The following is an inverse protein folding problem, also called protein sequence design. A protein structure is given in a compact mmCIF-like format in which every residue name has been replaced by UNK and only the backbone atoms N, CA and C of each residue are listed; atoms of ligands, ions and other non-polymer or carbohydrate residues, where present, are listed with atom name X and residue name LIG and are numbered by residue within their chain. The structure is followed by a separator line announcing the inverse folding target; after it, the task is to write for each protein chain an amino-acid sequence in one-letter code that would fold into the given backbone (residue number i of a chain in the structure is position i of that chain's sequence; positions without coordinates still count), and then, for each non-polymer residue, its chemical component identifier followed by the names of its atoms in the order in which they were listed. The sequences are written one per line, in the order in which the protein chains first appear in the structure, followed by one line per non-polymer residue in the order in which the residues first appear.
data_IF_340337033991
#
_entry.id   IF_340337033991
#
_cell.length_a   1.000
_cell.length_b   1.000
_cell.length_c   1.000
_cell.angle_alpha   90.00
_cell.angle_beta   90.00
_cell.angle_gamma   90.00
#
_symmetry.space_group_name_H-M   'P 1'
#
loop_
_entity.id
_entity.type
_entity.pdbx_description
1 polymer ?
#
# COMPACT_ATOMS: atom_id res chain seq x y z
N UNK A 1 -4.93 -47.50 64.35
CA UNK A 1 -6.42 -47.00 64.00
C UNK A 1 -6.53 -45.49 63.32
N UNK A 2 -6.58 -44.48 64.82
CA UNK A 2 -6.59 -43.17 64.73
C UNK A 2 -5.85 -42.04 63.93
N UNK A 3 -4.23 -42.31 64.13
CA UNK A 3 -3.60 -42.16 63.67
C UNK A 3 -3.60 -42.05 61.91
N UNK A 4 -4.03 -43.62 61.52
CA UNK A 4 -4.36 -43.70 60.16
C UNK A 4 -5.65 -43.11 59.04
N UNK A 5 -6.82 -42.72 60.32
CA UNK A 5 -7.99 -42.11 59.97
C UNK A 5 -7.54 -40.67 59.64
N UNK A 6 -6.42 -40.11 60.46
CA UNK A 6 -5.74 -38.52 60.69
C UNK A 6 -5.24 -37.94 59.04
N UNK A 7 -4.47 -39.29 58.83
CA UNK A 7 -3.30 -39.20 57.64
C UNK A 7 -4.29 -39.37 56.30
N UNK A 8 -5.40 -40.01 56.48
CA UNK A 8 -6.43 -40.54 55.19
C UNK A 8 -7.35 -39.28 55.07
N UNK A 9 -8.01 -38.69 56.10
CA UNK A 9 -8.45 -37.50 56.14
C UNK A 9 -7.41 -36.24 55.21
N UNK A 10 -6.37 -36.25 55.94
CA UNK A 10 -5.64 -35.08 55.82
C UNK A 10 -5.09 -35.35 53.60
N UNK A 11 -4.71 -36.26 53.53
CA UNK A 11 -4.80 -36.73 51.91
C UNK A 11 -5.90 -36.70 51.29
N UNK A 12 -7.29 -36.89 51.90
CA UNK A 12 -8.36 -36.64 50.85
C UNK A 12 -9.00 -34.88 50.88
N UNK A 13 -8.19 -34.13 52.16
CA UNK A 13 -8.45 -32.95 51.74
C UNK A 13 -7.69 -32.35 51.04
N UNK A 14 -6.38 -32.98 50.92
CA UNK A 14 -5.50 -32.15 50.09
C UNK A 14 -5.71 -32.31 49.09
N UNK A 15 -5.99 -33.60 48.47
CA UNK A 15 -6.65 -33.94 47.05
C UNK A 15 -7.93 -33.58 47.00
N UNK A 16 -8.70 -33.02 47.56
CA UNK A 16 -9.87 -31.80 47.05
C UNK A 16 -9.32 -30.86 47.04
N UNK A 17 -8.29 -30.13 47.38
CA UNK A 17 -7.90 -28.75 47.06
C UNK A 17 -7.52 -28.80 46.22
N UNK A 18 -6.08 -30.39 45.50
CA UNK A 18 -5.34 -29.73 44.74
C UNK A 18 -6.33 -29.87 43.38
N UNK A 19 -7.85 -30.78 43.64
CA UNK A 19 -9.04 -31.27 42.69
C UNK A 19 -9.51 -30.05 42.00
N UNK A 20 -10.09 -29.24 43.07
CA UNK A 20 -10.70 -28.00 43.04
C UNK A 20 -9.49 -26.60 42.45
N UNK A 21 -8.74 -26.41 43.00
CA UNK A 21 -7.40 -26.04 42.04
C UNK A 21 -7.32 -26.31 40.56
N UNK A 22 -7.34 -27.59 40.44
CA UNK A 22 -7.38 -27.93 38.84
C UNK A 22 -8.36 -27.29 38.05
N UNK A 23 -9.76 -27.35 38.99
CA UNK A 23 -11.18 -27.16 37.94
C UNK A 23 -11.30 -25.88 37.62
N UNK A 24 -10.56 -25.23 39.21
CA UNK A 24 -10.84 -23.78 38.38
C UNK A 24 -9.53 -23.26 37.75
N UNK A 25 -9.03 -23.77 37.72
CA UNK A 25 -7.65 -23.20 36.67
C UNK A 25 -7.96 -23.28 35.55
N UNK A 26 -8.85 -24.80 35.10
CA UNK A 26 -9.03 -25.43 33.75
C UNK A 26 -10.10 -24.33 33.43
N UNK A 27 -11.35 -23.45 34.20
CA UNK A 27 -12.41 -22.76 34.44
C UNK A 27 -11.86 -21.54 33.44
N UNK A 28 -10.89 -20.97 34.23
CA UNK A 28 -10.55 -19.77 34.30
C UNK A 28 -9.34 -19.66 33.11
N UNK A 29 -7.53 -19.41 33.89
CA UNK A 29 -6.48 -19.33 33.16
C UNK A 29 -6.47 -20.75 31.59
N UNK A 30 -6.60 -21.87 32.17
CA UNK A 30 -6.34 -22.87 30.97
C UNK A 30 -7.79 -23.33 30.06
N UNK A 31 -8.28 -22.15 30.03
CA UNK A 31 -10.15 -22.28 29.15
C UNK A 31 -9.96 -21.69 27.71
N UNK A 32 -10.69 -21.70 26.92
CA UNK A 32 -10.38 -21.64 25.66
C UNK A 32 -10.00 -20.35 25.25
N UNK A 33 -11.44 -19.38 26.01
CA UNK A 33 -11.42 -17.62 26.51
C UNK A 33 -9.97 -17.60 27.02
N UNK A 34 -9.22 -17.72 28.08
CA UNK A 34 -7.93 -17.60 28.31
C UNK A 34 -6.74 -18.01 27.44
N UNK A 35 -6.87 -18.56 26.44
CA UNK A 35 -5.69 -18.94 25.26
C UNK A 35 -6.43 -17.71 24.38
N UNK A 36 -7.38 -16.99 23.91
CA UNK A 36 -7.53 -16.27 23.33
C UNK A 36 -6.96 -14.59 24.01
N UNK A 37 -7.44 -14.60 24.98
CA UNK A 37 -7.10 -13.39 25.88
C UNK A 37 -5.26 -13.86 25.91
N UNK A 38 -4.79 -14.35 26.61
CA UNK A 38 -3.22 -14.37 26.25
C UNK A 38 -2.57 -13.83 24.42
N UNK A 39 -3.63 -14.79 23.60
CA UNK A 39 -3.45 -14.36 21.70
C UNK A 39 -3.64 -12.81 21.89
N UNK A 40 -4.59 -11.96 22.29
CA UNK A 40 -4.79 -11.21 22.27
C UNK A 40 -4.09 -10.13 22.69
N UNK A 41 -3.81 -10.58 23.80
CA UNK A 41 -2.46 -9.35 24.96
C UNK A 41 -1.17 -9.49 23.94
N UNK A 42 -0.71 -10.98 23.41
CA UNK A 42 0.38 -11.07 23.10
C UNK A 42 0.50 -9.93 21.27
N UNK A 43 -0.87 -9.95 21.03
CA UNK A 43 -1.12 -9.19 19.87
C UNK A 43 -0.96 -7.34 19.87
N UNK A 44 -1.22 -6.93 20.59
CA UNK A 44 -1.66 -6.38 21.54
C UNK A 44 -0.04 -5.09 21.76
N UNK A 45 0.83 -6.04 22.48
CA UNK A 45 2.10 -6.21 22.59
C UNK A 45 2.68 -6.17 21.59
N UNK A 46 2.47 -6.10 20.60
CA UNK A 46 3.53 -6.45 19.42
C UNK A 46 3.96 -7.50 19.43
N UNK A 47 3.77 -8.95 19.84
CA UNK A 47 4.81 -9.91 20.32
C UNK A 47 4.61 -10.71 19.53
N UNK A 48 4.71 -10.74 17.61
CA UNK A 48 4.45 -11.41 16.81
C UNK A 48 4.99 -12.77 16.74
N UNK A 49 6.42 -12.55 16.96
CA UNK A 49 6.83 -14.66 16.83
C UNK A 49 6.25 -15.55 18.21
N UNK A 50 5.64 -14.25 19.13
CA UNK A 50 4.75 -15.63 20.18
C UNK A 50 3.44 -15.92 19.30
N UNK A 51 2.92 -15.00 18.65
CA UNK A 51 1.38 -15.27 18.39
C UNK A 51 1.59 -16.35 17.13
N UNK A 52 2.64 -16.51 16.71
CA UNK A 52 3.10 -17.44 15.07
C UNK A 52 3.57 -18.54 15.89
N UNK A 53 3.94 -18.71 16.79
CA UNK A 53 4.48 -20.00 17.38
C UNK A 53 3.38 -20.40 17.71
N UNK A 54 1.66 -19.89 18.09
CA UNK A 54 0.83 -20.46 18.94
C UNK A 54 -0.01 -21.40 17.86
N UNK A 55 -0.32 -22.79 18.62
CA UNK A 55 -0.77 -23.89 17.64
C UNK A 55 -1.90 -23.51 16.63
N UNK A 56 -2.22 -23.50 15.26
CA UNK A 56 -3.03 -23.79 14.45
C UNK A 56 -3.04 -22.62 13.66
N UNK A 57 -2.17 -21.31 13.78
CA UNK A 57 -1.53 -20.23 13.18
C UNK A 57 -0.74 -20.55 12.26
N UNK A 58 -1.14 -20.54 10.56
CA UNK A 58 -0.80 -20.90 9.52
C UNK A 58 -0.86 -19.51 8.76
N UNK A 59 0.75 -19.37 8.20
CA UNK A 59 0.94 -18.25 6.93
C UNK A 59 1.40 -18.72 6.06
N UNK A 60 1.09 -19.84 5.59
CA UNK A 60 1.68 -20.65 4.18
C UNK A 60 1.02 -20.55 2.82
N UNK A 61 1.90 -20.14 2.09
CA UNK A 61 0.92 -19.64 0.57
C UNK A 61 1.12 -18.45 0.78
N UNK A 62 1.08 -17.00 1.81
CA UNK A 62 0.81 -15.58 1.82
C UNK A 62 2.23 -14.94 1.87
N UNK A 63 2.03 -13.59 1.49
CA UNK A 63 3.31 -12.87 2.15
C UNK A 63 3.41 -12.38 3.23
N UNK A 64 4.30 -12.71 3.92
CA UNK A 64 4.68 -12.63 5.49
C UNK A 64 4.91 -10.78 6.12
N UNK A 65 5.37 -9.94 4.97
CA UNK A 65 5.75 -8.89 5.28
C UNK A 65 5.01 -7.90 6.31
N UNK A 66 3.53 -8.21 6.35
CA UNK A 66 2.51 -7.42 6.98
C UNK A 66 2.85 -8.46 8.79
N UNK A 67 3.36 -9.40 8.73
CA UNK A 67 4.09 -9.87 10.25
C UNK A 67 5.14 -9.14 10.43
N UNK A 68 5.37 -8.25 10.43
CA UNK A 68 6.09 -7.15 11.44
C UNK A 68 5.39 -6.49 12.10
N UNK A 69 5.63 -6.25 13.40
CA UNK A 69 4.89 -5.37 14.41
C UNK A 69 4.44 -3.99 13.94
N UNK A 70 5.59 -2.95 13.21
CA UNK A 70 5.08 -1.69 12.29
C UNK A 70 4.34 -1.57 11.29
N UNK A 71 3.95 -3.02 10.68
CA UNK A 71 2.81 -2.72 9.49
C UNK A 71 1.23 -2.34 10.15
N UNK A 72 1.16 -3.10 11.76
CA UNK A 72 -0.90 -2.64 12.20
C UNK A 72 0.06 -1.97 13.35
N UNK A 73 -1.54 -1.55 13.68
CA UNK A 73 -1.60 -1.13 14.91
C UNK A 73 -2.82 -2.39 15.90
N UNK A 74 -2.03 -2.20 16.99
CA UNK A 74 -2.74 -3.55 17.71
C UNK A 74 -4.02 -2.37 18.58
N UNK A 75 -5.31 -3.80 18.65
CA UNK A 75 -6.84 -3.03 18.78
C UNK A 75 -7.06 -3.57 20.13
N UNK A 76 -7.67 -2.65 20.92
CA UNK A 76 -8.14 -3.03 22.28
C UNK A 76 -9.40 -4.16 21.91
N UNK A 77 -9.37 -4.94 22.24
CA UNK A 77 -9.95 -6.58 21.90
C UNK A 77 -10.21 -7.03 23.58
N UNK A 78 -11.59 -7.32 23.51
CA UNK A 78 -12.32 -8.25 24.56
C UNK A 78 -12.91 -9.32 24.04
N UNK A 79 -12.81 -10.33 25.38
CA UNK A 79 -13.61 -12.04 25.05
C UNK A 79 -15.08 -11.24 25.94
N UNK A 80 -16.05 -11.63 24.74
CA UNK A 80 -17.13 -11.27 24.84
C UNK A 80 -18.33 -12.85 25.26
N UNK A 81 -17.53 -13.81 24.75
CA UNK A 81 -18.62 -15.26 24.58
C UNK A 81 -17.81 -15.83 24.28
N UNK A 82 -18.27 -16.91 24.85
CA UNK A 82 -17.72 -18.48 24.40
C UNK A 82 -18.90 -19.54 24.50
N UNK A 83 -19.13 -19.77 22.97
CA UNK A 83 -20.05 -20.48 22.70
C UNK A 83 -19.74 -22.19 21.78
N UNK A 84 -19.39 -23.16 22.65
CA UNK A 84 -18.88 -24.48 22.46
C UNK A 84 -19.79 -25.20 21.24
N UNK A 85 -19.46 -25.23 20.15
CA UNK A 85 -20.09 -25.99 18.99
C UNK A 85 -19.36 -27.17 19.07
N UNK A 86 -19.88 -28.62 19.19
CA UNK A 86 -18.58 -30.06 19.18
C UNK A 86 -17.78 -29.99 19.89
N UNK A 87 -17.03 -30.37 19.13
CA UNK A 87 -15.34 -29.75 19.65
C UNK A 87 -14.60 -28.53 19.83
N UNK A 88 -15.23 -27.30 18.71
CA UNK A 88 -14.74 -26.09 18.50
C UNK A 88 -15.56 -25.26 19.66
N UNK A 89 -14.67 -24.82 20.02
CA UNK A 89 -14.85 -22.90 20.94
C UNK A 89 -14.85 -21.95 19.92
N UNK A 90 -15.72 -21.25 19.90
CA UNK A 90 -16.45 -19.82 19.26
C UNK A 90 -16.05 -18.99 20.14
N UNK A 91 -15.01 -18.23 20.06
CA UNK A 91 -14.39 -17.18 21.13
C UNK A 91 -15.04 -15.77 20.12
N UNK A 92 -15.97 -15.22 20.74
CA UNK A 92 -16.50 -14.13 20.38
C UNK A 92 -15.89 -12.71 20.43
N UNK A 93 -15.26 -11.86 20.05
CA UNK A 93 -14.18 -11.15 20.65
C UNK A 93 -14.71 -9.69 19.93
N UNK A 94 -14.66 -8.44 20.79
CA UNK A 94 -15.09 -7.19 20.66
C UNK A 94 -13.80 -6.50 20.49
N UNK A 95 -13.80 -5.79 18.95
CA UNK A 95 -12.83 -4.33 18.75
C UNK A 95 -13.20 -3.29 19.07
N UNK A 96 -13.19 -2.54 20.13
CA UNK A 96 -13.12 -1.09 21.09
C UNK A 96 -11.90 -0.33 19.79
N UNK A 97 -12.68 1.44 19.90
CA UNK A 97 -11.50 2.27 19.56
C UNK A 97 -12.25 3.16 18.71
N UNK A 98 -10.87 3.24 18.03
CA UNK A 98 -11.41 4.24 16.56
C UNK A 98 -12.35 3.32 15.20
N UNK A 99 -12.29 1.79 15.17
CA UNK A 99 -12.78 1.07 14.40
C UNK A 99 -13.19 -0.21 15.20
N UNK A 100 -14.59 -0.37 15.01
CA UNK A 100 -14.78 -1.04 15.78
C UNK A 100 -15.57 -2.25 15.37
N UNK A 101 -15.79 -3.64 15.69
CA UNK A 101 -15.96 -4.65 15.36
C UNK A 101 -15.86 -5.60 16.06
N UNK A 102 -16.77 -6.88 15.60
CA UNK A 102 -16.79 -8.17 16.37
C UNK A 102 -15.92 -9.15 15.57
N UNK A 103 -15.21 -10.09 15.88
CA UNK A 103 -14.32 -11.31 15.24
C UNK A 103 -15.07 -12.10 16.00
N UNK A 104 -14.63 -13.43 15.48
CA UNK A 104 -14.99 -15.07 16.07
C UNK A 104 -13.72 -15.48 15.94
N UNK A 105 -12.87 -15.92 16.80
CA UNK A 105 -11.78 -17.38 16.88
C UNK A 105 -12.05 -18.17 17.45
N UNK A 106 -11.84 -19.55 16.43
CA UNK A 106 -12.22 -20.61 16.52
C UNK A 106 -11.09 -21.39 17.29
N UNK A 107 -11.39 -22.18 18.48
CA UNK A 107 -10.46 -22.51 19.14
C UNK A 107 -10.28 -23.89 19.57
N UNK A 108 -9.81 -25.04 19.68
CA UNK A 108 -10.05 -26.63 19.44
C UNK A 108 -8.91 -27.06 20.53
N UNK A 109 -8.76 -28.01 21.53
CA UNK A 109 -8.37 -28.70 22.32
C UNK A 109 -7.19 -29.58 21.46
N UNK A 110 -6.04 -29.13 21.40
CA UNK A 110 -4.72 -29.63 20.64
C UNK A 110 -3.97 -30.86 21.07
N UNK A 111 -4.36 -30.94 23.15
CA UNK A 111 -3.54 -31.98 23.60
C UNK A 111 -4.07 -31.79 25.17
N UNK A 112 -2.86 -32.22 26.33
CA UNK A 112 -3.22 -32.05 27.78
C UNK A 112 -1.85 -31.90 27.93
N UNK A 113 -1.29 -30.57 28.87
CA UNK A 113 -0.13 -30.58 29.36
C UNK A 113 -0.15 -31.05 31.21
N UNK A 114 1.04 -31.98 31.42
CA UNK A 114 0.94 -32.78 33.08
C UNK A 114 -0.28 -33.57 33.12
N UNK A 115 -1.12 -34.12 31.90
CA UNK A 115 -2.28 -34.57 32.20
C UNK A 115 -3.78 -34.23 33.16
N UNK A 116 -3.32 -32.74 33.22
CA UNK A 116 -4.39 -31.68 33.96
C UNK A 116 -4.92 -30.69 33.63
N UNK A 117 -4.41 -30.06 32.17
CA UNK A 117 -4.47 -28.90 31.85
C UNK A 117 -4.49 -29.14 30.50
N UNK A 118 -5.41 -28.62 30.18
CA UNK A 118 -5.89 -28.92 28.71
C UNK A 118 -4.95 -27.71 27.97
N UNK A 119 -4.45 -28.26 26.63
CA UNK A 119 -3.29 -27.74 25.59
C UNK A 119 -4.84 -26.89 24.52
N UNK A 120 -4.40 -25.68 24.31
CA UNK A 120 -5.43 -24.98 23.21
C UNK A 120 -4.53 -24.65 21.89
N UNK A 121 -5.24 -24.89 20.93
CA UNK A 121 -5.08 -23.99 19.30
C UNK A 121 -6.08 -23.74 18.32
N UNK A 122 -5.78 -22.87 17.43
CA UNK A 122 -6.78 -22.15 16.52
C UNK A 122 -7.20 -23.76 15.66
N UNK A 123 -8.70 -23.57 15.46
CA UNK A 123 -8.92 -24.47 14.74
C UNK A 123 -8.95 -23.97 13.52
N UNK A 124 -9.60 -22.78 13.23
CA UNK A 124 -8.95 -22.25 12.06
C UNK A 124 -7.94 -20.97 12.65
N UNK A 125 -7.50 -20.86 11.45
CA UNK A 125 -6.23 -19.65 11.62
C UNK A 125 -6.25 -18.06 11.79
N UNK A 126 -5.96 -17.51 12.89
CA UNK A 126 -6.67 -16.05 13.23
C UNK A 126 -5.61 -14.80 12.05
N UNK A 127 -5.83 -15.99 10.70
CA UNK A 127 -4.91 -15.27 9.98
C UNK A 127 -6.20 -14.35 8.87
N UNK A 128 -6.02 -12.93 8.53
CA UNK A 128 -7.01 -12.59 7.79
C UNK A 128 -5.94 -12.68 6.45
N UNK A 129 -6.23 -12.76 5.26
CA UNK A 129 -6.13 -12.47 4.01
C UNK A 129 -6.03 -11.36 3.55
N UNK A 130 -5.34 -10.22 3.45
CA UNK A 130 -5.38 -8.65 2.57
C UNK A 130 -4.68 -8.94 1.31
N UNK A 131 -5.60 -8.50 0.18
CA UNK A 131 -5.21 -8.46 -1.01
C UNK A 131 -5.57 -6.78 -1.12
N UNK A 132 -3.91 -6.40 -1.39
CA UNK A 132 -3.65 -5.24 -1.99
C UNK A 132 -3.21 -4.67 -3.48
N UNK A 133 -3.55 -4.15 -3.55
CA UNK A 133 -3.70 -3.58 -5.17
C UNK A 133 -3.95 -1.92 -5.33
N UNK A 134 -2.16 -1.68 -5.20
CA UNK A 134 -1.75 -0.13 -5.64
C UNK A 134 -2.06 -0.49 -7.33
N UNK A 135 -2.15 1.15 -7.30
CA UNK A 135 -2.49 1.76 -8.75
C UNK A 135 -1.38 2.78 -8.55
N UNK A 136 -0.55 2.75 -9.79
CA UNK A 136 0.36 4.51 -10.17
C UNK A 136 1.57 3.90 -9.58
N UNK A 137 1.99 3.33 -8.81
CA UNK A 137 3.66 3.06 -8.18
C UNK A 137 3.33 1.70 -7.51
N UNK A 138 4.72 0.79 -7.01
CA UNK A 138 4.30 -0.42 -6.33
C UNK A 138 5.04 -0.34 -5.24
N UNK A 139 5.24 0.87 -4.76
CA UNK A 139 6.26 1.25 -3.17
C UNK A 139 4.64 1.96 -2.50
N UNK A 140 4.54 1.81 -1.00
CA UNK A 140 3.66 1.87 -0.68
C UNK A 140 3.73 1.92 0.94
N UNK A 141 3.13 1.83 2.16
CA UNK A 141 3.46 1.76 3.72
C UNK A 141 2.21 1.00 3.94
N UNK A 142 2.62 0.04 4.74
CA UNK A 142 1.40 -0.57 5.93
C UNK A 142 1.63 -0.15 7.40
N UNK A 143 1.09 0.40 7.90
CA UNK A 143 1.66 1.52 9.37
C UNK A 143 3.20 2.06 9.00
N UNK A 144 3.86 1.78 9.64
CA UNK A 144 5.31 2.27 9.23
C UNK A 144 6.65 1.60 8.86
N UNK A 145 5.72 0.62 7.96
CA UNK A 145 6.63 -0.59 7.45
C UNK A 145 6.62 -0.11 5.77
N UNK A 146 7.50 0.14 5.14
CA UNK A 146 7.71 0.65 3.68
C UNK A 146 7.30 -1.10 2.94
N UNK A 147 6.96 -1.02 2.09
CA UNK A 147 6.55 -2.42 1.46
C UNK A 147 6.15 -1.96 -0.50
N UNK A 148 6.75 -2.97 -1.13
CA UNK A 148 6.99 -2.89 -2.75
C UNK A 148 6.23 -4.05 -2.94
N UNK A 149 5.71 -4.10 -3.93
CA UNK A 149 4.94 -4.93 -4.41
C UNK A 149 5.39 -5.57 -6.20
N UNK A 150 7.02 -5.32 -6.40
CA UNK A 150 7.53 -5.98 -7.60
C UNK A 150 7.18 -6.69 -8.35
N UNK A 151 7.18 -7.83 -7.20
CA UNK A 151 6.67 -9.40 -8.07
C UNK A 151 5.40 -9.34 -8.57
N UNK A 152 4.26 -8.03 -8.74
CA UNK A 152 2.84 -7.88 -9.56
C UNK A 152 1.86 -8.02 -8.68
N UNK A 153 0.84 -7.35 -8.99
CA UNK A 153 -0.38 -6.20 -8.39
C UNK A 153 -1.27 -7.28 -8.88
N UNK A 154 -2.56 -7.88 -8.27
CA UNK A 154 -2.46 -7.46 -6.85
C UNK A 154 -1.42 -8.53 -6.05
N UNK A 155 -1.07 -8.32 -4.40
CA UNK A 155 -0.40 -9.03 -3.48
C UNK A 155 -1.27 -9.20 -2.48
N UNK A 156 -1.03 -10.56 -2.11
CA UNK A 156 -1.84 -11.10 -0.98
C UNK A 156 -1.37 -11.10 0.45
N UNK A 157 -1.51 -10.57 1.45
CA UNK A 157 -0.51 -10.70 2.87
C UNK A 157 -1.41 -11.62 3.86
N UNK A 158 -0.32 -12.02 4.49
CA UNK A 158 -1.07 -12.32 5.72
C UNK A 158 -1.13 -11.34 7.03
N UNK A 159 -2.42 -11.28 7.02
CA UNK A 159 -2.74 -10.22 8.51
C UNK A 159 -3.14 -11.11 9.63
N UNK A 160 -2.56 -10.32 10.99
CA UNK A 160 -2.74 -11.16 11.81
C UNK A 160 -4.29 -10.55 12.46
N UNK A 161 -5.07 -11.41 13.18
CA UNK A 161 -6.76 -11.04 13.29
C UNK A 161 -6.99 -11.07 15.50
N UNK A 162 -7.46 -9.90 15.86
CA UNK A 162 -7.45 -8.70 15.54
C UNK A 162 -6.60 -7.81 15.07
N UNK A 163 -6.09 -6.99 13.87
CA UNK A 163 -5.00 -5.75 14.27
C UNK A 163 -5.78 -4.65 13.01
N UNK A 164 -5.29 -3.60 12.81
CA UNK A 164 -5.73 -2.96 11.97
C UNK A 164 -4.60 -2.17 11.61
N UNK A 165 -4.48 -2.50 10.39
CA UNK A 165 -3.64 -2.09 9.12
C UNK A 165 -3.98 -1.26 8.15
N UNK A 166 -3.36 0.19 7.82
CA UNK A 166 -3.40 1.32 7.62
C UNK A 166 -2.41 1.27 6.35
N UNK A 167 -2.49 1.51 5.27
CA UNK A 167 -1.92 1.60 3.77
C UNK A 167 -2.17 2.72 3.25
N UNK A 168 -0.94 3.52 2.91
CA UNK A 168 -0.78 4.64 2.24
C UNK A 168 0.77 5.23 1.44
N UNK A 169 0.62 6.14 0.92
CA UNK A 169 1.53 6.20 0.48
C UNK A 169 2.10 7.88 0.52
N UNK A 170 2.95 7.84 0.55
CA UNK A 170 4.00 9.93 1.04
C UNK A 170 5.45 9.69 0.43
N UNK A 171 5.34 10.76 -0.58
CA UNK A 171 6.60 11.10 -1.03
C UNK A 171 6.72 12.26 -1.53
N UNK A 172 7.49 12.86 -1.95
CA UNK A 172 7.63 14.23 -2.44
C UNK A 172 6.70 14.45 -4.21
N UNK A 173 6.98 13.46 -4.70
CA UNK A 173 6.05 13.53 -5.78
C UNK A 173 4.77 13.01 -6.17
N UNK A 174 4.89 11.46 -5.12
CA UNK A 174 3.17 10.36 -5.22
C UNK A 174 2.72 11.10 -3.81
N UNK A 175 1.25 10.48 -4.00
CA UNK A 175 0.96 10.38 -2.87
C UNK A 175 0.03 9.99 -2.47
N UNK A 176 -1.07 8.51 -1.49
CA UNK A 176 -2.01 8.03 -1.46
C UNK A 176 -3.36 8.65 -0.34
N UNK A 177 -4.22 8.66 -0.65
CA UNK A 177 -4.97 8.60 1.27
C UNK A 177 -5.04 7.25 1.55
N UNK A 178 -5.18 7.81 3.27
CA UNK A 178 -4.78 6.61 4.07
C UNK A 178 -6.08 5.60 4.02
N UNK A 179 -5.63 4.13 3.81
CA UNK A 179 -7.28 3.10 3.84
C UNK A 179 -6.85 2.42 4.76
N UNK A 180 -7.63 2.16 5.74
CA UNK A 180 -7.22 1.80 7.20
C UNK A 180 -8.15 0.68 7.01
N UNK A 181 -8.54 -0.87 7.15
CA UNK A 181 -8.98 -2.46 7.29
C UNK A 181 -8.56 -2.76 8.96
N UNK A 182 -9.31 -3.26 9.32
CA UNK A 182 -10.02 -4.20 10.69
C UNK A 182 -9.77 -5.30 10.12
N UNK A 183 -8.60 -6.33 9.88
CA UNK A 183 -8.67 -7.89 9.63
C UNK A 183 -9.21 -8.57 11.14
N UNK A 184 -10.33 -9.08 10.37
CA UNK A 184 -11.73 -9.98 11.24
C UNK A 184 -11.24 -11.51 10.76
N UNK A 185 -10.77 -11.85 9.93
CA UNK A 185 -10.90 -13.63 9.35
C UNK A 185 -11.02 -12.97 7.94
N UNK A 186 -11.08 -14.93 7.13
CA UNK A 186 -11.31 -15.10 6.05
C UNK A 186 -10.50 -13.72 5.10
N UNK A 187 -11.07 -12.84 4.51
CA UNK A 187 -10.11 -12.28 3.30
C UNK A 187 -11.09 -10.74 3.01
N UNK A 188 -9.91 -9.68 2.97
CA UNK A 188 -10.33 -8.39 2.14
C UNK A 188 -9.48 -7.79 1.58
N UNK A 189 -9.97 -7.13 0.58
CA UNK A 189 -9.53 -6.30 -0.53
C UNK A 189 -9.30 -4.90 -0.08
N UNK A 190 -7.74 -4.48 -0.30
CA UNK A 190 -7.61 -3.29 -0.48
C UNK A 190 -7.17 -2.13 -1.59
N UNK A 191 -7.97 -0.96 -2.16
CA UNK A 191 -7.51 -0.57 -3.47
C UNK A 191 -7.15 0.42 -3.13
N UNK A 192 -5.27 1.08 -3.07
CA UNK A 192 -4.57 1.96 -2.68
C UNK A 192 -3.90 3.07 -3.91
N UNK A 193 -5.22 4.00 -4.11
CA UNK A 193 -4.74 4.66 -5.04
C UNK A 193 -3.60 5.67 -5.37
N UNK A 194 -2.14 5.58 -5.89
CA UNK A 194 -1.28 6.56 -5.75
C UNK A 194 -1.23 7.70 -6.79
N UNK A 195 -1.48 8.64 -6.42
CA UNK A 195 -1.56 9.47 -7.53
C UNK A 195 -0.47 10.73 -7.87
N UNK A 196 -0.38 11.53 -8.66
CA UNK A 196 0.54 11.91 -8.54
C UNK A 196 0.40 13.69 -7.69
N UNK A 197 1.19 14.24 -6.52
CA UNK A 197 1.20 15.21 -6.10
C UNK A 197 1.15 16.41 -6.82
N UNK A 198 0.66 18.26 -6.23
CA UNK A 198 0.69 19.14 -6.70
C UNK A 198 2.18 19.51 -7.02
N UNK A 199 3.20 18.59 -6.34
CA UNK A 199 4.48 19.36 -6.40
C UNK A 199 5.32 18.46 -7.34
N UNK A 200 4.64 17.43 -7.64
CA UNK A 200 5.17 16.66 -9.25
C UNK A 200 4.58 17.53 -10.20
N UNK A 201 3.60 17.37 -10.30
CA UNK A 201 2.27 18.58 -11.43
C UNK A 201 3.39 19.41 -11.40
N UNK A 202 4.03 20.29 -10.87
CA UNK A 202 4.48 21.47 -10.90
C UNK A 202 5.97 21.32 -11.51
N UNK A 203 6.62 19.77 -10.89
CA UNK A 203 7.89 19.69 -11.50
C UNK A 203 7.82 19.49 -12.60
N UNK A 204 6.93 18.77 -13.37
CA UNK A 204 6.54 18.17 -14.28
C UNK A 204 6.50 19.20 -16.11
N UNK A 205 5.19 20.44 -15.13
CA UNK A 205 5.21 21.52 -16.04
C UNK A 205 6.35 22.40 -16.56
N UNK A 206 6.84 22.41 -15.22
CA UNK A 206 7.96 23.73 -15.15
C UNK A 206 9.52 23.02 -15.66
N UNK A 207 9.64 21.45 -16.34
CA UNK A 207 10.36 21.07 -17.23
C UNK A 207 9.93 20.83 -18.13
N UNK A 208 8.59 20.56 -18.86
CA UNK A 208 8.31 21.03 -19.98
C UNK A 208 8.52 22.29 -20.79
N UNK A 209 7.93 23.23 -19.87
CA UNK A 209 8.41 25.03 -19.86
C UNK A 209 9.98 24.90 -20.52
N UNK A 210 10.75 24.55 -19.63
CA UNK A 210 11.99 24.55 -20.07
C UNK A 210 12.17 24.20 -21.36
N UNK A 211 11.87 22.45 -21.55
CA UNK A 211 11.93 21.45 -22.96
C UNK A 211 12.00 22.59 -24.13
N UNK A 212 10.89 22.99 -23.53
CA UNK A 212 10.17 24.15 -25.11
C UNK A 212 10.28 25.29 -25.12
N UNK A 213 11.29 25.75 -24.25
CA UNK A 213 11.73 27.27 -24.29
C UNK A 213 13.43 26.98 -24.61
N UNK A 214 13.95 25.91 -24.42
CA UNK A 214 14.83 25.43 -25.44
C UNK A 214 15.21 24.97 -26.40
N UNK A 215 13.68 24.57 -27.13
CA UNK A 215 13.39 24.34 -28.32
C UNK A 215 13.31 25.64 -29.27
N UNK A 216 12.46 26.25 -28.52
CA UNK A 216 12.50 28.07 -29.70
C UNK A 216 13.38 28.74 -29.55
N UNK A 217 14.67 28.63 -28.49
CA UNK A 217 16.32 28.96 -28.57
C UNK A 217 17.02 28.49 -30.16
N UNK A 218 16.46 27.72 -30.61
CA UNK A 218 17.09 27.04 -31.73
C UNK A 218 16.92 28.16 -32.97
N UNK A 219 17.62 28.46 -33.47
CA UNK A 219 17.29 29.31 -34.86
C UNK A 219 17.35 28.39 -35.97
N UNK A 220 16.51 27.54 -35.94
CA UNK A 220 15.90 26.45 -37.51
C UNK A 220 14.74 26.33 -37.29
N UNK A 221 14.55 26.19 -38.61
CA UNK A 221 12.81 25.44 -39.40
C UNK A 221 12.35 24.52 -38.63
N UNK A 222 13.37 23.91 -38.50
CA UNK A 222 12.98 22.19 -37.97
C UNK A 222 13.72 22.06 -36.28
N UNK A 223 13.44 23.05 -35.19
CA UNK A 223 14.37 22.30 -33.77
C UNK A 223 14.70 21.11 -33.94
N UNK A 224 15.87 20.35 -33.41
CA UNK A 224 16.10 18.60 -33.36
C UNK A 224 15.90 18.39 -31.99
N UNK A 225 14.99 17.38 -32.22
CA UNK A 225 14.53 16.77 -30.78
C UNK A 225 12.90 17.51 -29.91
N UNK A 226 12.07 18.62 -30.63
CA UNK A 226 11.27 19.80 -30.69
C UNK A 226 9.99 18.70 -31.31
N UNK A 227 8.97 19.36 -31.50
CA UNK A 227 7.38 18.80 -31.30
C UNK A 227 7.28 19.76 -32.48
N UNK A 228 7.54 20.69 -33.39
CA UNK A 228 6.94 21.78 -33.71
C UNK A 228 8.06 22.04 -35.28
N UNK A 229 7.87 22.64 -36.08
CA UNK A 229 8.55 23.08 -36.78
C UNK A 229 7.67 23.60 -38.46
N UNK A 230 8.70 24.28 -39.24
CA UNK A 230 7.76 24.57 -40.56
C UNK A 230 8.26 24.62 -42.00
N UNK A 231 7.88 24.09 -42.82
CA UNK A 231 8.71 23.84 -44.30
C UNK A 231 8.17 25.46 -45.18
N UNK A 232 9.37 25.97 -45.33
CA UNK A 232 8.96 27.41 -46.06
C UNK A 232 9.58 26.77 -48.17
N UNK A 233 8.63 27.16 -48.51
CA UNK A 233 8.84 26.97 -50.21
C UNK A 233 9.47 28.20 -50.81
N UNK A 234 9.61 29.19 -50.26
CA UNK A 234 10.81 30.19 -50.42
C UNK A 234 12.13 30.47 -50.49
N UNK A 235 12.73 31.41 -50.56
CA UNK A 235 14.12 31.11 -50.12
C UNK A 235 14.00 31.77 -48.80
N UNK A 236 14.69 31.47 -47.34
CA UNK A 236 14.70 31.66 -46.41
C UNK A 236 16.34 33.05 -46.17
N UNK A 237 15.91 34.01 -46.03
CA UNK A 237 17.11 35.21 -46.37
C UNK A 237 17.70 35.47 -44.77
N UNK A 238 16.90 35.12 -43.67
CA UNK A 238 17.27 35.21 -42.49
C UNK A 238 17.16 34.44 -41.02
N UNK A 239 17.64 34.30 -40.16
CA UNK A 239 17.35 33.14 -38.79
C UNK A 239 16.04 33.61 -38.56
N UNK A 240 15.61 31.72 -38.88
CA UNK A 240 13.82 31.89 -37.97
C UNK A 240 14.21 32.04 -36.47
N UNK A 241 13.03 32.68 -36.16
CA UNK A 241 12.62 32.87 -34.54
C UNK A 241 11.62 32.31 -34.02
N UNK A 242 11.66 31.77 -33.06
CA UNK A 242 10.69 30.49 -32.31
C UNK A 242 10.21 31.25 -31.32
N UNK A 243 8.94 31.75 -31.06
CA UNK A 243 8.47 31.59 -29.43
C UNK A 243 6.91 30.71 -29.44
N UNK A 244 7.05 29.92 -28.03
CA UNK A 244 5.89 29.56 -27.55
C UNK A 244 5.26 30.40 -27.40
N UNK A 245 3.65 30.62 -28.00
CA UNK A 245 2.86 31.81 -27.92
C UNK A 245 1.75 31.44 -26.82
N UNK A 246 1.27 29.94 -26.57
CA UNK A 246 0.35 28.90 -26.19
C UNK A 246 1.25 28.01 -25.42
N UNK A 247 1.61 28.12 -24.08
CA UNK A 247 2.65 26.81 -23.58
C UNK A 247 1.62 25.98 -22.95
N UNK A 248 1.91 24.49 -23.61
CA UNK A 248 1.35 23.20 -23.04
C UNK A 248 0.74 23.46 -21.76
N UNK A 249 -0.76 22.69 -21.52
CA UNK A 249 -0.79 22.23 -19.91
C UNK A 249 -0.25 20.83 -19.60
N UNK A 250 0.30 20.74 -18.87
CA UNK A 250 1.34 19.58 -18.93
C UNK A 250 0.03 18.45 -17.57
N UNK A 251 -0.25 17.34 -17.74
CA UNK A 251 -0.95 16.76 -17.30
C UNK A 251 -0.37 15.32 -16.94
N UNK A 252 0.09 15.19 -15.82
CA UNK A 252 0.68 13.69 -15.40
C UNK A 252 -0.29 12.80 -15.21
N UNK A 253 -0.06 11.84 -16.07
CA UNK A 253 -0.94 10.58 -15.88
C UNK A 253 0.35 9.19 -15.84
N UNK A 254 -0.55 8.28 -15.26
CA UNK A 254 -0.34 6.82 -15.05
C UNK A 254 0.17 6.34 -16.58
N UNK A 255 1.45 5.73 -16.92
CA UNK A 255 1.54 4.93 -18.08
C UNK A 255 1.20 3.58 -18.36
N UNK A 256 1.13 2.77 -19.14
CA UNK A 256 1.08 1.36 -19.10
C UNK A 256 1.73 0.37 -17.84
N UNK A 257 2.70 0.99 -17.42
CA UNK A 257 3.69 -0.26 -16.52
C UNK A 257 3.06 0.69 -15.55
N UNK A 258 2.85 0.35 -14.18
CA UNK A 258 3.12 0.92 -12.84
C UNK A 258 4.60 0.80 -12.28
N UNK A 259 4.55 2.42 -11.87
CA UNK A 259 5.60 3.00 -11.36
C UNK A 259 6.50 3.97 -12.57
N UNK A 260 5.84 3.90 -13.70
CA UNK A 260 6.06 4.84 -14.89
C UNK A 260 4.98 5.74 -15.02
N UNK A 261 5.38 7.25 -15.19
CA UNK A 261 3.90 8.13 -15.50
C UNK A 261 4.52 9.14 -16.86
N UNK A 262 3.83 9.59 -17.58
CA UNK A 262 3.50 10.29 -18.79
C UNK A 262 2.65 11.86 -18.98
N UNK A 263 3.04 12.55 -19.70
CA UNK A 263 2.31 13.27 -20.02
C UNK A 263 1.99 12.89 -21.63
N UNK A 264 0.54 12.48 -21.10
CA UNK A 264 -0.11 11.64 -22.73
C UNK A 264 0.22 12.72 -24.01
N UNK A 265 0.20 13.57 -23.92
CA UNK A 265 0.09 14.87 -25.09
C UNK A 265 -0.23 16.30 -24.62
N UNK A 266 -0.07 16.99 -24.47
CA UNK A 266 -0.09 18.22 -24.38
C UNK A 266 -0.27 19.47 -25.39
N UNK A 267 -1.24 19.99 -25.76
CA UNK A 267 -1.07 20.61 -27.05
C UNK A 267 -0.48 22.17 -26.92
N UNK A 268 -0.19 22.75 -27.49
CA UNK A 268 0.72 24.03 -27.71
C UNK A 268 0.78 24.95 -28.87
N UNK A 269 0.96 26.15 -29.06
CA UNK A 269 1.68 26.66 -30.27
C UNK A 269 2.84 27.25 -29.96
N UNK A 270 3.70 27.13 -31.22
CA UNK A 270 4.91 28.13 -31.57
C UNK A 270 4.77 28.99 -33.03
N UNK A 271 5.14 30.45 -32.18
CA UNK A 271 4.90 30.96 -33.59
C UNK A 271 6.25 31.47 -34.51
N UNK A 272 6.09 31.50 -35.39
CA UNK A 272 7.88 31.56 -36.26
C UNK A 272 7.71 32.80 -37.18
N UNK A 273 8.89 33.98 -36.88
CA UNK A 273 9.05 35.03 -37.65
C UNK A 273 10.27 34.49 -38.55
N UNK A 274 10.43 35.09 -39.66
CA UNK A 274 11.39 34.77 -40.24
C UNK A 274 11.16 35.97 -41.71
N UNK A 275 12.27 35.87 -42.30
CA UNK A 275 12.04 36.87 -44.00
C UNK A 275 12.84 35.77 -44.80
N UNK A 276 11.90 36.16 -45.65
CA UNK A 276 11.75 35.24 -46.88
C UNK A 276 12.01 35.91 -48.37
N UNK A 277 12.30 35.23 -49.14
CA UNK A 277 12.50 35.84 -50.57
C UNK A 277 11.59 35.02 -51.47
N UNK A 278 10.42 35.89 -52.05
CA UNK A 278 9.94 35.19 -53.51
C UNK A 278 10.58 34.48 -54.33
N UNK A 279 10.04 33.58 -54.85
CA UNK A 279 11.23 32.39 -55.94
C UNK A 279 10.21 33.31 -57.03
N UNK A 280 9.28 34.04 -57.30
CA UNK A 280 8.81 34.46 -58.36
C UNK A 280 9.39 35.46 -58.47
N UNK A 281 8.98 36.33 -58.02
CA UNK A 281 9.40 37.77 -58.42
C UNK A 281 10.57 38.79 -57.32
N UNK A 282 11.31 37.64 -56.10
CA UNK A 282 12.48 38.28 -55.47
C UNK A 282 12.27 39.48 -54.74
N UNK A 283 11.06 39.46 -54.16
CA UNK A 283 10.50 40.53 -53.33
C UNK A 283 10.63 39.75 -51.79
N UNK A 284 11.08 40.57 -50.95
CA UNK A 284 10.99 40.11 -49.32
C UNK A 284 10.39 40.65 -48.45
N UNK A 285 9.51 39.50 -47.78
CA UNK A 285 8.73 39.92 -46.77
C UNK A 285 8.93 38.87 -45.46
N UNK A 286 8.14 39.27 -44.38
CA UNK A 286 8.73 38.59 -43.17
C UNK A 286 7.47 37.38 -42.98
N UNK A 287 7.66 36.49 -43.16
CA UNK A 287 6.62 35.26 -42.74
C UNK A 287 6.78 35.34 -41.49
N UNK A 288 5.28 35.11 -40.70
CA UNK A 288 4.60 35.30 -39.44
C UNK A 288 3.36 33.99 -39.48
N UNK A 289 4.02 32.94 -38.51
CA UNK A 289 3.11 31.55 -38.61
C UNK A 289 3.08 30.99 -37.34
N UNK A 290 1.50 31.21 -36.93
CA UNK A 290 1.36 29.95 -35.73
C UNK A 290 1.53 28.61 -36.13
N UNK A 291 2.47 28.00 -35.21
CA UNK A 291 2.22 26.04 -35.71
C UNK A 291 2.04 25.85 -34.49
N UNK A 292 0.60 24.85 -34.25
CA UNK A 292 -0.03 24.18 -33.38
C UNK A 292 0.77 22.90 -33.39
N UNK A 293 1.08 21.89 -31.92
CA UNK A 293 2.03 21.06 -32.00
C UNK A 293 1.34 20.25 -30.97
N UNK A 294 1.89 19.25 -30.51
CA UNK A 294 1.18 18.34 -29.36
C UNK A 294 2.78 17.78 -29.13
N UNK A 295 2.43 18.10 -28.08
CA UNK A 295 3.80 17.44 -27.01
C UNK A 295 3.65 16.13 -25.88
N UNK A 296 4.31 15.15 -25.93
CA UNK A 296 4.16 14.21 -25.35
C UNK A 296 5.73 13.75 -25.05
N UNK A 297 5.49 13.61 -23.38
CA UNK A 297 6.63 12.64 -22.26
C UNK A 297 6.47 11.77 -21.66
N UNK A 298 7.51 10.86 -21.73
CA UNK A 298 7.71 9.98 -20.75
C UNK A 298 8.28 10.78 -19.32
N UNK A 299 8.01 10.15 -18.41
CA UNK A 299 8.64 10.82 -17.00
C UNK A 299 9.40 10.05 -16.08
N UNK A 300 10.69 10.06 -15.48
CA UNK A 300 11.19 9.23 -14.93
C UNK A 300 11.69 10.11 -13.80
N UNK A 301 11.64 9.89 -12.54
CA UNK A 301 11.88 10.75 -11.40
C UNK A 301 12.55 9.63 -10.48
N UNK A 302 13.61 10.20 -9.81
CA UNK A 302 14.40 10.00 -8.56
C UNK A 302 14.22 10.63 -7.23
N UNK A 303 14.10 10.38 -6.42
CA UNK A 303 13.68 11.30 -5.35
C UNK A 303 13.09 13.06 -5.55
N UNK A 304 14.14 13.86 -6.10
CA UNK A 304 13.92 15.31 -6.10
C UNK A 304 14.34 15.69 -7.58
N UNK A 305 14.30 15.13 -8.39
CA UNK A 305 14.32 15.23 -9.53
C UNK A 305 13.48 14.76 -11.01
N UNK A 306 12.91 15.26 -12.11
CA UNK A 306 12.09 15.05 -12.95
C UNK A 306 13.00 15.19 -14.02
N UNK A 307 13.10 14.28 -15.12
CA UNK A 307 13.97 13.82 -16.17
C UNK A 307 12.23 13.31 -16.91
N UNK A 308 12.42 14.38 -18.29
CA UNK A 308 11.64 14.44 -19.26
C UNK A 308 12.40 13.56 -20.87
N UNK A 309 11.64 12.20 -20.82
CA UNK A 309 12.45 11.88 -22.32
C UNK A 309 10.94 11.97 -23.80
N UNK A 310 11.25 12.85 -24.26
CA UNK A 310 10.22 12.50 -25.24
C UNK A 310 10.03 11.47 -25.70
N UNK A 311 8.36 11.23 -25.55
CA UNK A 311 7.69 10.43 -26.24
C UNK A 311 7.87 10.33 -27.91
N UNK A 312 8.70 9.57 -28.80
CA UNK A 312 8.44 9.37 -29.98
C UNK A 312 6.94 8.84 -30.14
N UNK A 313 6.43 9.46 -31.16
CA UNK A 313 5.05 8.68 -31.76
C UNK A 313 5.60 7.63 -32.63
#
# INVERSE_FOLDING_TARGET
MRIVLGWVGAVVLLAGVLIGGVLVANATVFSASGFVRDYLGALAEGRVDEVLALPGVDVAGLDDRLLDPRAFTGVAAEVVSDEVRGQVHHVRVRVTGQTQGETVLEVTRVGTRFALFPEWGFAASPVTRLTVTPSGDARFTAGSLPVESWGGTPVTFAALTPALYTFGHSSRFLTADPVTVLARGGSADVALDIRPSDAFVRAVQAAVEADLTGCASQRILFPTGCPFGYAIENRVVSEPRWTIVEMPDATVAPSDRIGTWAVPGAEGVAHLSVEVQSLFDGSVSTLEEDVPFSAAYRIAFDGDAVVLAPALR
#
